data_IF_648160981603
#
_entry.id   IF_648160981603
#
_cell.length_a   1.000
_cell.length_b   1.000
_cell.length_c   1.000
_cell.angle_alpha   90.00
_cell.angle_beta   90.00
_cell.angle_gamma   90.00
#
_symmetry.space_group_name_H-M   'P 1'
#
loop_
_entity.id
_entity.type
_entity.pdbx_description
1 polymer ?
#
# COMPACT_ATOMS: atom_id res chain seq x y z
N UNK A 1 26.42 -28.65 -55.26
CA UNK A 1 26.98 -28.67 -54.02
C UNK A 1 27.54 -27.28 -53.37
N UNK A 2 27.22 -26.44 -52.37
CA UNK A 2 27.47 -25.63 -51.50
C UNK A 2 27.99 -24.21 -52.68
N UNK A 3 27.35 -23.03 -52.92
CA UNK A 3 26.58 -22.20 -51.56
C UNK A 3 27.88 -21.67 -51.13
N UNK A 4 28.36 -20.18 -51.58
CA UNK A 4 28.98 -19.33 -50.74
C UNK A 4 27.78 -18.42 -50.55
N UNK A 5 27.14 -18.06 -49.51
CA UNK A 5 26.44 -17.03 -48.73
C UNK A 5 27.14 -16.12 -47.80
N UNK A 6 27.35 -14.90 -48.39
CA UNK A 6 27.28 -13.45 -47.53
C UNK A 6 27.58 -13.62 -45.99
N UNK A 7 29.27 -13.22 -45.85
CA UNK A 7 28.95 -12.59 -44.72
C UNK A 7 28.83 -11.01 -44.55
N UNK A 8 27.20 -10.86 -44.76
CA UNK A 8 26.53 -9.82 -44.40
C UNK A 8 25.50 -9.81 -43.35
N UNK A 9 24.77 -10.46 -42.89
CA UNK A 9 24.07 -11.17 -41.96
C UNK A 9 24.18 -11.09 -40.24
N UNK A 10 24.69 -10.52 -39.80
CA UNK A 10 25.00 -10.63 -38.51
C UNK A 10 25.50 -9.38 -37.40
N UNK A 11 24.84 -8.31 -37.83
CA UNK A 11 25.07 -6.86 -37.19
C UNK A 11 23.68 -6.29 -37.38
N UNK A 12 23.05 -7.03 -37.59
CA UNK A 12 21.54 -6.42 -38.29
C UNK A 12 20.26 -7.18 -37.18
N UNK A 13 20.84 -7.93 -36.27
CA UNK A 13 19.77 -8.45 -35.23
C UNK A 13 19.61 -7.98 -33.73
N UNK A 14 20.14 -6.98 -33.41
CA UNK A 14 19.99 -6.47 -31.74
C UNK A 14 19.32 -4.78 -32.01
N UNK A 15 18.82 -4.16 -32.98
CA UNK A 15 18.59 -2.95 -33.16
C UNK A 15 16.99 -2.85 -33.53
N UNK A 16 16.00 -3.72 -32.84
CA UNK A 16 14.47 -3.58 -33.31
C UNK A 16 14.02 -3.00 -31.79
N UNK A 17 14.91 -2.59 -30.72
CA UNK A 17 14.14 -2.93 -29.71
C UNK A 17 14.34 -0.99 -29.11
N UNK A 18 15.12 -0.15 -30.05
CA UNK A 18 14.98 1.29 -29.83
C UNK A 18 14.11 2.01 -30.49
N UNK A 19 13.49 2.49 -30.50
CA UNK A 19 12.62 3.08 -31.90
C UNK A 19 13.30 4.68 -31.88
N UNK A 20 14.35 4.87 -32.68
CA UNK A 20 14.77 6.40 -32.71
C UNK A 20 15.00 6.46 -34.08
N UNK A 21 14.43 6.29 -35.31
CA UNK A 21 14.50 6.55 -36.69
C UNK A 21 13.59 6.61 -37.67
N UNK A 22 12.49 7.25 -36.80
CA UNK A 22 11.33 7.73 -37.64
C UNK A 22 11.24 9.32 -37.85
N UNK A 23 12.26 10.16 -37.88
CA UNK A 23 12.44 11.62 -38.11
C UNK A 23 13.58 12.17 -39.36
N UNK A 24 13.79 11.26 -40.26
CA UNK A 24 14.33 12.03 -41.30
C UNK A 24 14.57 11.96 -42.73
N UNK A 25 12.92 10.70 -43.14
CA UNK A 25 12.42 10.92 -44.58
C UNK A 25 11.34 11.32 -44.89
N UNK A 26 10.85 12.04 -44.93
CA UNK A 26 9.81 13.19 -45.73
C UNK A 26 9.86 14.72 -46.01
N UNK A 27 11.04 14.84 -46.35
CA UNK A 27 11.48 16.04 -47.28
C UNK A 27 11.56 14.78 -49.00
N UNK A 28 10.82 16.12 -49.63
CA UNK A 28 11.03 15.61 -51.10
C UNK A 28 9.94 14.91 -51.74
N UNK A 29 8.82 15.21 -52.07
CA UNK A 29 7.87 15.16 -52.59
C UNK A 29 6.59 15.82 -52.50
N UNK A 30 6.02 17.34 -53.41
CA UNK A 30 5.06 17.41 -53.58
C UNK A 30 4.72 18.19 -54.46
N UNK A 31 4.44 17.36 -55.86
CA UNK A 31 3.84 18.06 -56.94
C UNK A 31 2.83 18.89 -56.22
N UNK A 32 3.15 20.40 -57.52
CA UNK A 32 2.39 21.26 -57.86
C UNK A 32 0.97 20.89 -58.21
N UNK A 33 -0.11 21.04 -57.71
CA UNK A 33 -1.58 21.01 -58.05
C UNK A 33 -1.72 22.46 -58.85
N UNK A 34 -2.59 22.32 -59.62
CA UNK A 34 -3.37 23.45 -60.28
C UNK A 34 -4.13 24.13 -59.46
N UNK A 35 -3.52 26.22 -59.85
CA UNK A 35 -4.19 26.99 -58.69
C UNK A 35 -5.82 27.56 -59.81
N UNK A 36 -6.94 27.20 -58.88
CA UNK A 36 -7.85 27.73 -59.13
C UNK A 36 -7.85 29.27 -59.45
N UNK A 37 -7.62 29.94 -59.83
CA UNK A 37 -8.19 31.81 -59.96
C UNK A 37 -9.34 31.97 -59.81
N UNK A 38 -9.38 32.50 -58.38
CA UNK A 38 -10.68 33.39 -57.94
C UNK A 38 -10.94 33.61 -56.70
N UNK A 39 -10.18 32.92 -55.86
CA UNK A 39 -10.88 32.98 -54.16
C UNK A 39 -9.20 33.62 -53.26
N UNK A 40 -9.79 34.96 -52.79
CA UNK A 40 -9.01 36.01 -51.96
C UNK A 40 -8.80 34.48 -50.67
N UNK A 41 -7.90 33.87 -50.71
CA UNK A 41 -7.34 33.32 -49.73
C UNK A 41 -6.67 34.73 -48.62
N UNK A 42 -7.52 34.47 -47.39
CA UNK A 42 -7.11 35.10 -46.03
C UNK A 42 -5.75 34.71 -45.38
N UNK A 43 -4.56 34.82 -45.62
CA UNK A 43 -3.34 34.09 -45.21
C UNK A 43 -3.93 34.50 -43.52
N UNK A 44 -4.07 33.13 -42.78
CA UNK A 44 -3.85 33.14 -41.24
C UNK A 44 -2.56 33.69 -40.80
N UNK A 45 -2.67 34.60 -40.54
CA UNK A 45 -1.28 34.69 -39.16
C UNK A 45 -0.46 33.73 -38.93
N UNK A 46 0.69 33.63 -39.72
CA UNK A 46 1.19 32.43 -38.98
C UNK A 46 1.80 32.67 -37.50
N UNK A 47 1.30 32.37 -36.32
CA UNK A 47 1.53 32.50 -35.32
C UNK A 47 3.32 31.82 -34.93
N UNK A 48 3.38 33.42 -34.15
CA UNK A 48 5.01 33.56 -34.48
C UNK A 48 4.69 33.21 -32.94
N UNK A 49 5.74 31.64 -32.87
CA UNK A 49 6.01 30.94 -31.59
C UNK A 49 6.81 31.90 -30.69
N UNK A 50 6.10 32.19 -29.70
CA UNK A 50 6.80 33.15 -28.78
C UNK A 50 7.82 32.50 -28.78
N UNK A 51 9.49 32.94 -28.42
CA UNK A 51 10.31 32.27 -28.20
C UNK A 51 11.13 31.92 -26.81
N UNK A 52 11.40 30.96 -26.35
CA UNK A 52 11.31 30.29 -25.22
C UNK A 52 12.17 31.12 -24.80
N UNK A 53 12.60 31.78 -23.66
CA UNK A 53 13.54 33.10 -22.94
C UNK A 53 13.39 32.37 -21.45
N UNK A 54 13.70 31.27 -21.20
CA UNK A 54 13.60 30.71 -19.26
C UNK A 54 14.85 32.05 -18.08
N UNK A 55 15.76 32.25 -19.50
CA UNK A 55 16.46 33.55 -18.41
C UNK A 55 15.79 34.84 -18.37
N UNK A 56 14.96 35.03 -19.16
CA UNK A 56 14.76 36.54 -18.95
C UNK A 56 13.22 36.12 -18.08
N UNK A 57 12.64 35.30 -18.23
CA UNK A 57 11.26 34.59 -16.63
C UNK A 57 12.03 34.72 -15.18
N UNK A 58 12.70 33.80 -15.33
CA UNK A 58 13.79 34.00 -14.04
C UNK A 58 14.40 35.68 -13.53
N UNK A 59 14.62 36.01 -13.95
CA UNK A 59 15.39 37.56 -13.85
C UNK A 59 13.72 38.19 -13.66
N UNK A 60 13.04 38.34 -14.37
CA UNK A 60 11.97 39.22 -13.70
C UNK A 60 11.36 38.45 -12.57
N UNK A 61 11.18 37.02 -12.43
CA UNK A 61 10.73 36.55 -11.24
C UNK A 61 12.23 36.87 -9.62
N UNK A 62 12.95 36.19 -9.86
CA UNK A 62 14.33 36.87 -9.38
C UNK A 62 14.42 37.97 -8.26
N UNK A 63 14.11 39.19 -9.34
CA UNK A 63 13.60 40.55 -9.08
C UNK A 63 12.69 40.60 -8.41
N UNK A 64 11.59 40.20 -9.16
CA UNK A 64 9.86 40.37 -8.22
C UNK A 64 10.26 40.18 -6.66
N UNK A 65 10.98 38.93 -6.30
CA UNK A 65 11.07 37.88 -5.19
C UNK A 65 11.77 38.98 -4.17
N UNK A 66 13.07 38.99 -5.06
CA UNK A 66 14.09 40.34 -3.95
C UNK A 66 13.48 41.60 -3.55
N UNK A 67 12.64 42.62 -4.68
CA UNK A 67 11.71 43.36 -4.14
C UNK A 67 10.65 43.02 -2.98
N UNK A 68 10.05 41.92 -2.84
CA UNK A 68 9.25 41.72 -1.66
C UNK A 68 10.06 41.34 -0.71
N UNK A 69 11.21 40.73 -0.94
CA UNK A 69 12.13 40.74 0.43
C UNK A 69 11.22 39.50 1.51
N UNK A 70 11.93 39.20 2.88
CA UNK A 70 11.47 38.25 3.70
C UNK A 70 9.93 38.62 3.96
N UNK A 71 8.83 39.25 3.24
CA UNK A 71 7.45 39.02 3.29
C UNK A 71 6.76 38.17 2.35
N UNK A 72 6.35 37.15 3.25
CA UNK A 72 5.81 35.98 2.52
C UNK A 72 4.59 36.32 1.62
N UNK A 73 3.54 37.40 2.53
CA UNK A 73 2.61 37.85 1.99
C UNK A 73 2.29 39.00 0.85
N UNK A 74 3.61 39.44 0.73
CA UNK A 74 4.39 40.28 -0.06
C UNK A 74 4.90 39.40 -1.45
N UNK A 75 5.22 38.22 -1.20
CA UNK A 75 5.95 37.48 -2.56
C UNK A 75 4.84 36.61 -2.93
N UNK A 76 3.35 36.48 -2.38
CA UNK A 76 2.20 35.59 -2.69
C UNK A 76 1.58 36.45 -3.29
N UNK A 77 1.42 37.88 -2.79
CA UNK A 77 0.71 38.66 -3.62
C UNK A 77 1.47 39.08 -5.41
N UNK A 78 2.90 39.19 -5.17
CA UNK A 78 3.78 39.47 -6.44
C UNK A 78 3.55 38.19 -7.46
N UNK A 79 3.62 36.60 -6.58
CA UNK A 79 3.53 35.92 -7.42
C UNK A 79 1.70 36.01 -8.55
N UNK A 80 0.80 36.03 -7.32
CA UNK A 80 -0.81 36.53 -8.07
C UNK A 80 -0.88 37.67 -9.33
N UNK A 81 -0.09 38.58 -9.13
CA UNK A 81 0.25 39.67 -9.62
C UNK A 81 1.06 39.15 -11.19
N UNK A 82 2.23 38.62 -10.98
CA UNK A 82 2.80 38.54 -12.25
C UNK A 82 2.29 37.41 -12.98
N UNK A 83 1.52 36.34 -12.05
CA UNK A 83 0.83 35.31 -12.90
C UNK A 83 -0.17 35.67 -13.78
N UNK A 84 -0.73 37.25 -14.13
CA UNK A 84 -1.52 37.60 -15.02
C UNK A 84 -0.87 37.88 -16.36
N UNK A 85 0.56 38.03 -16.03
CA UNK A 85 1.21 38.89 -17.16
C UNK A 85 2.59 37.71 -17.79
N UNK A 86 2.77 36.92 -16.62
CA UNK A 86 4.52 35.95 -17.08
C UNK A 86 3.23 34.62 -17.23
N UNK A 87 3.68 33.64 -18.33
CA UNK A 87 3.07 32.25 -18.57
C UNK A 87 3.92 31.25 -17.72
N UNK A 88 2.99 31.08 -16.59
CA UNK A 88 3.72 30.23 -15.75
C UNK A 88 3.82 28.98 -16.39
N UNK A 89 2.74 28.48 -17.24
CA UNK A 89 2.56 27.18 -17.61
C UNK A 89 3.71 26.78 -18.41
N UNK A 90 4.56 27.34 -19.19
CA UNK A 90 5.44 27.28 -19.83
C UNK A 90 6.37 27.55 -19.04
N UNK A 91 6.72 28.11 -18.09
CA UNK A 91 8.06 28.45 -17.26
C UNK A 91 8.08 27.70 -15.72
N UNK A 92 7.17 26.69 -15.73
CA UNK A 92 6.74 26.02 -14.23
C UNK A 92 7.96 25.57 -13.71
N UNK A 93 8.75 24.63 -14.06
CA UNK A 93 9.94 24.43 -14.11
C UNK A 93 11.05 25.15 -13.47
N UNK A 94 11.17 26.51 -13.93
CA UNK A 94 12.05 27.39 -13.88
C UNK A 94 11.34 28.39 -12.64
N UNK A 95 9.79 28.20 -12.81
CA UNK A 95 9.10 29.16 -11.79
C UNK A 95 9.80 28.34 -10.35
N UNK A 96 9.32 26.99 -10.10
CA UNK A 96 9.18 26.01 -8.96
C UNK A 96 10.89 25.61 -8.39
N UNK A 97 11.65 25.76 -9.50
CA UNK A 97 13.02 25.73 -8.93
C UNK A 97 13.59 27.38 -8.38
N UNK A 98 13.46 28.34 -8.85
CA UNK A 98 13.80 29.41 -7.86
C UNK A 98 12.70 29.63 -6.99
N UNK A 99 11.46 29.32 -6.26
CA UNK A 99 10.92 29.15 -5.62
C UNK A 99 11.34 27.94 -4.21
N UNK A 100 11.85 27.31 -4.63
CA UNK A 100 12.31 26.10 -4.19
C UNK A 100 14.22 26.36 -3.62
N UNK A 101 14.87 26.35 -4.73
CA UNK A 101 16.52 26.28 -5.04
C UNK A 101 16.94 27.65 -5.10
N UNK A 102 16.34 29.01 -4.78
CA UNK A 102 16.70 30.30 -5.32
C UNK A 102 16.82 30.81 -6.50
N UNK A 103 17.45 30.02 -7.86
CA UNK A 103 17.66 30.14 -9.00
C UNK A 103 17.54 28.99 -10.12
N UNK A 104 17.20 29.13 -11.37
CA UNK A 104 16.96 27.40 -11.66
C UNK A 104 18.20 26.75 -11.74
N UNK A 105 17.41 25.20 -11.99
CA UNK A 105 18.91 24.35 -11.43
C UNK A 105 19.31 23.61 -13.07
N UNK A 106 20.21 22.97 -13.18
CA UNK A 106 20.89 22.39 -13.97
C UNK A 106 20.09 20.97 -14.23
N UNK A 107 20.08 20.12 -15.37
CA UNK A 107 19.91 18.92 -15.49
C UNK A 107 20.80 17.95 -14.66
N UNK A 108 20.14 17.61 -13.25
CA UNK A 108 20.85 16.99 -11.99
C UNK A 108 20.91 17.87 -11.22
N UNK A 109 20.21 18.62 -11.03
CA UNK A 109 19.53 19.46 -9.65
C UNK A 109 20.46 20.24 -9.16
N UNK A 110 21.38 20.41 -9.61
CA UNK A 110 22.50 21.61 -9.46
C UNK A 110 22.58 22.79 -9.85
N UNK A 111 22.83 24.03 -8.54
CA UNK A 111 22.47 24.96 -9.22
C UNK A 111 23.24 25.52 -10.51
N UNK A 112 22.24 26.34 -11.48
CA UNK A 112 23.14 27.27 -12.82
C UNK A 112 23.95 28.39 -11.85
N UNK A 113 25.61 28.40 -11.70
CA UNK A 113 26.14 29.36 -11.46
C UNK A 113 26.47 30.02 -12.41
N UNK A 114 25.65 31.04 -12.75
CA UNK A 114 26.30 32.15 -13.13
C UNK A 114 27.51 33.29 -12.78
N UNK A 115 27.87 32.97 -11.56
CA UNK A 115 28.75 34.17 -10.33
C UNK A 115 27.90 35.76 -10.66
N UNK A 116 26.54 35.89 -10.87
CA UNK A 116 26.18 37.05 -10.70
C UNK A 116 24.82 36.64 -10.07
N UNK A 117 24.95 37.56 -8.27
CA UNK A 117 23.88 37.59 -7.55
C UNK A 117 22.94 38.29 -7.96
N UNK A 118 22.64 39.01 -8.97
CA UNK A 118 21.05 39.38 -9.36
C UNK A 118 20.72 38.48 -9.87
N UNK A 119 21.24 36.85 -10.60
CA UNK A 119 20.27 36.06 -11.13
C UNK A 119 19.67 35.09 -10.04
N UNK A 120 20.02 35.41 -8.92
CA UNK A 120 19.64 34.28 -7.50
C UNK A 120 18.69 35.56 -6.32
N UNK A 121 17.85 34.55 -5.76
CA UNK A 121 17.28 35.01 -4.45
C UNK A 121 17.43 34.18 -3.55
N UNK A 122 17.20 34.81 -2.32
CA UNK A 122 17.82 34.11 -0.33
C UNK A 122 16.05 34.06 -0.06
N UNK A 123 15.25 34.64 -0.51
CA UNK A 123 13.76 34.66 -0.58
C UNK A 123 13.09 33.04 -0.94
N UNK A 124 13.66 32.49 -0.76
CA UNK A 124 12.93 30.59 -1.19
C UNK A 124 13.19 29.92 0.46
N UNK A 125 12.59 28.60 0.13
CA UNK A 125 12.49 27.83 0.82
C UNK A 125 14.25 27.31 0.95
N UNK A 126 14.88 27.05 0.44
CA UNK A 126 16.49 26.71 0.72
C UNK A 126 17.06 27.59 1.69
N UNK A 127 17.06 28.92 1.51
CA UNK A 127 17.52 29.86 2.09
C UNK A 127 16.56 29.98 4.04
N UNK A 128 15.43 29.34 3.74
CA UNK A 128 14.17 29.41 4.96
C UNK A 128 15.73 29.31 6.07
N UNK A 129 14.61 29.77 7.11
CA UNK A 129 15.10 29.49 8.67
C UNK A 129 14.88 27.41 8.62
N UNK A 130 15.24 26.71 9.39
CA UNK A 130 15.34 25.07 9.06
C UNK A 130 13.94 24.85 10.59
N UNK A 131 13.41 25.29 10.50
CA UNK A 131 12.16 25.86 11.78
C UNK A 131 10.34 25.20 10.89
N UNK A 132 9.80 24.48 11.67
CA UNK A 132 8.28 23.82 11.16
C UNK A 132 7.36 24.89 10.49
N UNK A 133 7.63 26.01 11.68
CA UNK A 133 6.70 27.00 11.11
C UNK A 133 7.44 28.09 10.18
N UNK A 134 8.27 28.20 9.68
CA UNK A 134 9.18 28.88 8.63
C UNK A 134 9.23 28.10 7.37
N UNK A 135 9.41 26.75 7.10
CA UNK A 135 8.57 26.14 6.31
C UNK A 135 7.56 26.00 6.37
N UNK A 136 6.37 26.01 7.00
CA UNK A 136 4.94 25.93 7.10
C UNK A 136 4.11 27.20 6.37
N UNK A 137 5.01 28.41 6.57
CA UNK A 137 4.47 29.73 5.80
C UNK A 137 5.06 29.63 4.42
N UNK A 138 6.12 29.14 4.38
CA UNK A 138 6.65 28.71 2.78
C UNK A 138 5.59 28.03 1.82
N UNK A 139 5.23 26.69 2.50
CA UNK A 139 3.91 26.29 1.80
C UNK A 139 2.96 26.74 1.56
N UNK A 140 2.42 27.96 2.55
CA UNK A 140 1.26 28.85 2.40
C UNK A 140 1.38 29.25 0.92
N UNK A 141 2.99 30.01 0.74
CA UNK A 141 2.45 30.94 -0.85
C UNK A 141 2.30 29.56 -1.44
N UNK A 142 2.82 28.50 -1.51
CA UNK A 142 2.82 27.50 -2.88
C UNK A 142 0.98 27.54 -2.84
N UNK A 143 0.19 27.07 -1.44
CA UNK A 143 -1.01 26.83 -1.70
C UNK A 143 -1.95 27.80 -2.15
N UNK A 144 -1.47 29.02 -1.88
CA UNK A 144 -1.85 30.51 -2.49
C UNK A 144 -1.91 30.10 -4.22
N UNK A 145 -0.68 29.80 -4.76
CA UNK A 145 -0.26 30.00 -5.72
C UNK A 145 -1.04 28.59 -6.83
N UNK A 146 -1.15 27.82 -6.00
CA UNK A 146 -1.21 26.46 -6.78
C UNK A 146 -3.22 26.61 -6.68
N UNK A 147 -3.66 27.25 -5.72
CA UNK A 147 -5.08 27.37 -5.24
C UNK A 147 -5.59 28.54 -6.92
N UNK A 148 -4.82 29.17 -7.05
CA UNK A 148 -5.03 30.38 -8.07
C UNK A 148 -4.83 30.17 -9.74
N UNK A 149 -3.84 28.97 -9.25
CA UNK A 149 -2.87 29.21 -10.90
C UNK A 149 -3.77 27.15 -10.87
N UNK A 150 -4.36 26.54 -10.94
CA UNK A 150 -4.95 25.07 -10.83
C UNK A 150 -4.04 24.42 -11.58
N UNK A 151 -4.13 24.82 -12.94
CA UNK A 151 -3.35 24.22 -14.12
C UNK A 151 -2.07 24.28 -13.91
N UNK A 152 -1.11 24.96 -12.81
CA UNK A 152 -0.14 24.89 -12.40
C UNK A 152 0.57 23.20 -11.24
N UNK A 153 -0.67 22.61 -10.68
CA UNK A 153 -0.67 21.62 -10.10
C UNK A 153 0.13 20.77 -10.60
N UNK A 154 0.25 19.93 -11.62
CA UNK A 154 0.68 18.95 -12.37
C UNK A 154 2.10 19.15 -12.60
N UNK A 155 2.37 20.22 -12.98
CA UNK A 155 3.90 20.67 -13.28
C UNK A 155 4.70 21.15 -11.80
N UNK A 156 3.80 21.16 -10.70
CA UNK A 156 4.40 21.26 -9.14
C UNK A 156 4.81 19.70 -9.02
N UNK A 157 3.58 19.25 -9.02
CA UNK A 157 3.93 17.71 -8.85
C UNK A 157 5.05 16.88 -9.38
N UNK A 158 5.21 16.84 -10.43
CA UNK A 158 6.07 16.47 -11.81
C UNK A 158 7.69 16.98 -11.12
N UNK A 159 7.57 18.49 -10.69
CA UNK A 159 8.81 19.28 -10.28
C UNK A 159 9.54 18.77 -9.02
N UNK A 160 8.39 18.69 -7.87
CA UNK A 160 8.83 18.08 -6.76
C UNK A 160 9.52 16.55 -6.85
N UNK A 161 8.76 15.78 -7.79
CA UNK A 161 9.57 14.51 -8.60
C UNK A 161 11.04 14.77 -8.68
N UNK A 162 10.72 15.51 -9.52
CA UNK A 162 12.22 15.75 -10.21
C UNK A 162 13.47 16.07 -8.75
N UNK A 163 13.36 17.17 -8.17
CA UNK A 163 13.73 17.79 -7.10
C UNK A 163 14.15 16.51 -6.47
N UNK A 164 12.97 15.60 -5.83
CA UNK A 164 13.61 14.27 -4.60
C UNK A 164 14.28 13.09 -5.80
N UNK A 165 14.41 13.11 -6.91
CA UNK A 165 15.44 12.49 -7.66
C UNK A 165 16.82 13.07 -7.68
N UNK A 166 16.97 14.11 -7.30
CA UNK A 166 18.10 14.85 -7.49
C UNK A 166 18.63 15.06 -5.78
N UNK A 167 18.00 14.55 -4.97
CA UNK A 167 18.70 14.67 -3.03
C UNK A 167 19.98 14.72 -2.77
N UNK A 168 21.01 14.17 -4.03
CA UNK A 168 22.52 13.96 -3.77
C UNK A 168 22.93 15.22 -4.21
N UNK A 169 22.50 15.91 -4.99
CA UNK A 169 23.14 17.61 -5.55
C UNK A 169 22.54 18.70 -3.83
N UNK A 170 21.74 18.06 -2.75
CA UNK A 170 21.68 19.39 -1.97
C UNK A 170 22.33 19.11 -1.14
N UNK A 171 22.69 19.79 -0.22
CA UNK A 171 23.38 19.71 1.29
C UNK A 171 22.37 19.29 2.31
N UNK A 172 22.88 18.88 3.48
CA UNK A 172 21.60 17.84 4.47
C UNK A 172 20.29 18.89 4.92
N UNK A 173 21.10 20.21 4.90
CA UNK A 173 20.19 21.34 5.47
C UNK A 173 19.21 21.83 4.04
N UNK A 174 19.65 21.65 3.26
CA UNK A 174 18.55 22.06 1.91
C UNK A 174 17.58 20.41 1.95
N UNK A 175 17.87 18.88 1.81
CA UNK A 175 17.55 18.32 1.82
C UNK A 175 15.93 18.04 3.37
N UNK A 176 16.92 19.07 4.67
CA UNK A 176 15.89 18.89 5.58
C UNK A 176 14.78 19.80 4.88
N UNK A 177 15.18 21.00 4.70
CA UNK A 177 14.07 21.43 4.36
C UNK A 177 12.57 21.40 3.11
N UNK A 178 13.58 20.46 2.37
CA UNK A 178 12.82 19.89 1.24
C UNK A 178 11.72 18.63 1.90
N UNK A 179 12.28 18.02 2.53
CA UNK A 179 11.82 16.88 3.05
C UNK A 179 10.08 17.51 4.27
N UNK A 180 10.70 19.03 5.06
CA UNK A 180 9.69 19.36 5.81
C UNK A 180 8.79 19.72 4.95
N UNK A 181 9.52 20.49 3.50
CA UNK A 181 8.41 21.23 2.81
C UNK A 181 7.17 20.40 2.18
N UNK A 182 7.34 19.05 1.62
CA UNK A 182 6.85 18.09 1.41
C UNK A 182 5.94 17.18 2.06
N UNK A 183 6.40 17.02 3.63
CA UNK A 183 5.62 16.44 4.14
C UNK A 183 4.26 17.37 4.49
N UNK A 184 4.40 18.58 5.03
CA UNK A 184 3.40 19.80 5.05
C UNK A 184 2.65 19.91 3.63
N UNK A 185 3.05 19.86 2.80
CA UNK A 185 2.34 19.82 1.57
C UNK A 185 1.47 18.50 1.02
N UNK A 186 1.95 17.39 1.47
CA UNK A 186 1.33 15.90 1.89
C UNK A 186 0.28 16.34 2.87
N UNK A 187 0.56 16.78 3.74
CA UNK A 187 -0.35 16.68 5.01
C UNK A 187 -1.51 17.07 4.42
N UNK A 188 -1.17 18.62 3.52
CA UNK A 188 -2.73 19.84 3.28
C UNK A 188 -2.77 18.98 2.15
N UNK A 189 -2.59 17.90 1.47
CA UNK A 189 -2.96 17.66 0.37
C UNK A 189 -3.01 18.51 -1.02
N UNK A 190 -1.96 19.42 -0.89
CA UNK A 190 -0.85 20.12 -2.03
C UNK A 190 -0.73 19.22 -3.45
N UNK A 191 0.27 18.39 -2.57
CA UNK A 191 0.44 17.07 -3.23
C UNK A 191 0.18 15.99 -2.98
N UNK A 192 -0.04 14.95 -4.21
CA UNK A 192 -0.18 13.79 -3.89
C UNK A 192 1.27 12.45 -3.04
N UNK A 193 0.62 11.27 -2.39
CA UNK A 193 1.67 10.71 -2.09
C UNK A 193 2.86 9.96 -3.14
N UNK A 194 1.82 9.91 -4.24
CA UNK A 194 2.81 9.53 -5.25
C UNK A 194 3.98 9.95 -5.97
N UNK A 195 4.49 11.14 -5.02
CA UNK A 195 5.51 11.84 -5.62
C UNK A 195 6.75 11.15 -4.65
N UNK A 196 6.59 10.29 -3.51
CA UNK A 196 7.32 9.42 -2.70
C UNK A 196 7.95 8.20 -3.72
N UNK A 197 7.30 8.16 -4.76
CA UNK A 197 7.97 6.79 -5.22
C UNK A 197 9.36 7.26 -6.10
N UNK A 198 9.95 8.87 -6.25
CA UNK A 198 11.64 8.92 -6.60
C UNK A 198 12.40 9.12 -5.37
N UNK A 199 12.06 8.63 -4.22
CA UNK A 199 12.50 8.13 -2.73
C UNK A 199 13.10 6.40 -3.14
N UNK A 200 12.07 5.71 -3.89
CA UNK A 200 12.99 4.18 -4.09
C UNK A 200 13.89 4.12 -5.05
N UNK A 201 14.89 5.53 -5.67
CA UNK A 201 16.00 5.19 -6.68
C UNK A 201 16.56 4.60 -5.52
N UNK A 202 17.80 3.84 -6.87
CA UNK A 202 19.21 2.98 -5.95
C UNK A 202 19.95 3.86 -5.78
N UNK A 203 20.30 5.22 -6.24
CA UNK A 203 21.28 5.99 -6.40
C UNK A 203 21.14 6.70 -4.74
N UNK A 204 20.10 7.12 -4.48
CA UNK A 204 19.72 7.82 -3.14
C UNK A 204 19.23 6.74 -1.81
N UNK A 205 18.93 5.62 -2.05
CA UNK A 205 18.63 4.43 -1.70
C UNK A 205 19.97 3.60 -1.10
N UNK A 206 21.03 3.53 -1.92
CA UNK A 206 22.42 2.95 -1.73
C UNK A 206 23.16 4.03 -0.56
N UNK A 207 23.09 5.19 -0.57
CA UNK A 207 23.49 6.26 0.03
C UNK A 207 22.34 6.57 1.62
N UNK A 208 21.82 5.80 1.52
CA UNK A 208 20.80 6.22 3.35
C UNK A 208 20.07 7.69 2.82
N UNK A 209 20.28 8.23 2.01
CA UNK A 209 19.30 9.43 1.49
C UNK A 209 18.11 9.37 1.97
N UNK A 210 18.05 8.33 1.14
CA UNK A 210 16.06 8.14 1.07
C UNK A 210 15.25 7.99 2.42
N UNK A 211 16.21 7.13 3.16
CA UNK A 211 15.55 6.67 4.57
C UNK A 211 15.64 7.71 5.31
N UNK A 212 17.10 8.65 5.60
CA UNK A 212 16.77 9.86 6.21
C UNK A 212 15.75 10.91 5.74
N UNK A 213 15.61 11.34 4.37
CA UNK A 213 14.74 12.45 3.98
C UNK A 213 13.35 11.45 4.36
N UNK A 214 13.09 10.63 4.13
CA UNK A 214 11.77 10.02 4.55
C UNK A 214 11.52 10.29 6.19
N UNK A 215 12.06 9.94 6.52
CA UNK A 215 12.20 10.22 8.61
C UNK A 215 11.57 11.74 8.73
N UNK A 216 12.12 12.54 8.00
CA UNK A 216 12.43 13.90 8.40
C UNK A 216 10.73 14.76 7.33
N UNK A 217 10.57 13.93 6.40
CA UNK A 217 9.44 14.81 5.70
C UNK A 217 8.11 13.69 6.54
N UNK A 218 8.09 12.74 7.38
CA UNK A 218 7.16 11.97 7.97
C UNK A 218 7.03 12.93 9.46
N UNK A 219 7.75 13.22 10.06
CA UNK A 219 7.78 13.81 11.29
C UNK A 219 7.14 15.34 10.66
N UNK A 220 7.55 15.79 9.84
CA UNK A 220 6.88 17.01 9.63
C UNK A 220 5.63 16.97 9.26
N UNK A 221 4.83 15.93 8.03
CA UNK A 221 3.97 15.20 8.02
C UNK A 221 2.79 14.72 9.17
N UNK A 222 3.65 14.43 10.74
CA UNK A 222 2.67 14.18 11.53
C UNK A 222 2.35 15.00 12.52
N UNK A 223 3.46 16.08 12.38
CA UNK A 223 3.05 17.62 12.65
C UNK A 223 2.32 18.28 12.49
N UNK A 224 1.95 18.17 11.22
CA UNK A 224 0.85 18.97 10.79
C UNK A 224 -0.67 18.23 11.08
N UNK A 225 -0.07 16.70 10.93
CA UNK A 225 -2.19 16.12 11.37
C UNK A 225 -1.11 14.79 12.08
N UNK A 226 -1.96 13.77 11.58
CA UNK A 226 -1.50 12.80 12.40
C UNK A 226 -1.04 11.22 11.78
N UNK A 227 -0.93 10.36 12.49
CA UNK A 227 -0.49 9.14 11.81
C UNK A 227 -0.92 8.21 11.09
N UNK A 228 -3.07 8.22 10.59
CA UNK A 228 -3.22 7.56 10.24
C UNK A 228 -3.34 8.53 8.61
N UNK A 229 -3.21 10.02 8.84
CA UNK A 229 -3.08 10.31 7.84
C UNK A 229 -2.47 10.20 6.73
N UNK A 230 -0.94 9.78 7.16
CA UNK A 230 0.36 9.69 6.18
C UNK A 230 -0.29 8.18 6.19
N UNK A 231 -0.47 7.45 7.05
CA UNK A 231 -0.77 5.85 7.06
C UNK A 231 -2.09 5.43 4.92
N UNK A 232 -3.44 6.21 5.38
CA UNK A 232 -4.33 6.15 4.63
C UNK A 232 -3.84 6.82 3.08
N UNK A 233 -2.95 7.72 3.12
CA UNK A 233 -2.64 8.41 1.65
C UNK A 233 -1.45 7.24 1.14
N UNK A 234 -0.37 6.72 1.66
CA UNK A 234 0.38 6.11 1.39
C UNK A 234 -0.22 4.47 0.73
N UNK A 235 -1.35 3.87 1.32
CA UNK A 235 -2.22 3.13 0.46
C UNK A 235 -2.99 3.38 -0.39
N UNK A 236 -3.47 4.70 -0.40
CA UNK A 236 -4.45 5.37 -1.57
C UNK A 236 -3.20 5.40 -2.58
N UNK A 237 -1.95 5.33 -2.30
CA UNK A 237 -1.07 5.86 -3.41
C UNK A 237 -0.07 4.05 -3.49
N UNK A 238 -1.14 3.11 -2.81
CA UNK A 238 -0.38 1.70 -3.25
C UNK A 238 1.21 1.80 -2.90
N UNK A 239 1.63 3.04 -1.86
CA UNK A 239 2.97 2.63 -1.50
C UNK A 239 3.47 1.95 0.11
N UNK A 240 2.51 1.47 0.82
CA UNK A 240 2.16 0.85 2.16
C UNK A 240 3.21 -0.22 1.97
N UNK A 241 3.05 -0.98 0.58
CA UNK A 241 3.84 -1.88 0.45
C UNK A 241 5.36 -2.08 0.11
N UNK A 242 5.21 -0.51 -0.30
CA UNK A 242 7.16 0.06 -1.05
C UNK A 242 7.88 0.36 0.28
N UNK A 243 7.28 0.77 1.16
CA UNK A 243 8.53 1.41 2.40
C UNK A 243 9.70 0.56 2.31
N UNK A 244 9.64 -0.46 2.41
CA UNK A 244 10.82 -1.19 2.99
C UNK A 244 12.07 -0.81 1.43
N UNK A 245 11.89 -0.32 0.32
CA UNK A 245 12.19 0.02 -0.52
C UNK A 245 13.22 1.32 -0.22
N UNK A 246 13.30 2.34 0.75
CA UNK A 246 13.59 3.20 1.16
C UNK A 246 15.06 2.83 1.92
N UNK A 247 14.96 1.59 2.06
CA UNK A 247 16.30 0.43 2.18
C UNK A 247 16.94 -0.13 1.33
N UNK A 248 18.34 0.07 1.49
CA UNK A 248 19.10 -0.93 0.53
C UNK A 248 18.75 -2.65 0.64
N UNK A 249 19.10 -3.29 -0.78
CA UNK A 249 18.18 -4.58 -0.25
C UNK A 249 18.59 -5.53 0.67
N UNK A 250 19.92 -5.37 1.22
CA UNK A 250 20.28 -6.21 2.08
C UNK A 250 20.04 -5.81 3.81
N UNK A 251 19.49 -5.12 3.50
CA UNK A 251 18.49 -4.06 4.61
C UNK A 251 16.52 -4.35 4.66
N UNK A 252 15.90 -4.39 3.57
CA UNK A 252 14.92 -4.37 3.31
C UNK A 252 13.79 -5.75 4.19
N UNK A 253 14.13 -5.79 5.40
CA UNK A 253 12.97 -6.13 6.29
C UNK A 253 12.25 -5.44 7.32
N UNK A 254 11.15 -5.75 8.08
CA UNK A 254 10.40 -5.13 8.73
C UNK A 254 11.06 -5.15 9.91
N UNK A 255 12.32 -5.54 10.68
CA UNK A 255 12.59 -5.63 11.98
C UNK A 255 13.42 -4.43 11.97
N UNK A 256 14.56 -4.11 10.70
CA UNK A 256 15.42 -3.03 10.46
C UNK A 256 14.87 -1.66 10.09
N UNK A 257 13.87 -2.11 9.19
CA UNK A 257 12.47 -0.51 9.58
C UNK A 257 11.91 -0.49 10.61
N UNK A 258 11.35 -0.71 11.38
CA UNK A 258 10.85 -1.00 12.37
C UNK A 258 11.41 -0.05 13.75
N UNK A 259 12.91 -1.17 13.48
CA UNK A 259 14.02 -0.14 14.14
C UNK A 259 14.47 1.33 13.85
N UNK A 260 14.89 1.60 12.84
CA UNK A 260 15.13 3.00 12.32
C UNK A 260 14.21 4.12 12.31
N UNK A 261 12.61 3.37 12.16
CA UNK A 261 12.00 4.63 12.54
C UNK A 261 11.42 4.35 13.69
N UNK A 262 11.34 3.86 14.66
CA UNK A 262 11.28 3.69 16.12
C UNK A 262 12.27 4.86 17.00
N UNK A 263 13.07 4.40 16.42
CA UNK A 263 14.64 5.49 17.17
C UNK A 263 14.35 6.96 16.57
N UNK A 264 14.40 6.98 15.28
CA UNK A 264 13.54 8.13 14.88
C UNK A 264 12.32 8.71 15.41
N UNK A 265 11.39 8.43 16.10
CA UNK A 265 10.83 8.89 17.37
C UNK A 265 8.68 8.71 16.12
N UNK A 266 9.33 7.64 15.36
CA UNK A 266 8.10 7.44 14.22
C UNK A 266 7.25 5.96 14.67
N UNK A 267 6.96 5.62 16.04
CA UNK A 267 6.54 4.17 16.27
C UNK A 267 5.32 3.95 15.92
N UNK A 268 4.51 4.79 15.46
CA UNK A 268 3.35 4.90 14.66
C UNK A 268 2.93 4.17 13.37
N UNK A 269 4.68 4.12 12.26
CA UNK A 269 4.61 3.87 11.06
C UNK A 269 5.35 2.64 11.40
N UNK A 270 5.91 2.28 12.25
CA UNK A 270 6.35 0.97 12.57
C UNK A 270 5.51 -0.13 12.46
N UNK A 271 4.72 0.54 13.68
CA UNK A 271 3.15 -0.48 14.41
C UNK A 271 2.59 -1.35 13.36
N UNK A 272 2.32 0.10 12.08
CA UNK A 272 1.76 -0.05 10.62
C UNK A 272 2.38 -1.04 10.09
N UNK A 273 3.52 -1.09 9.46
CA UNK A 273 4.35 -1.61 8.45
C UNK A 273 3.98 -3.11 9.27
N UNK A 274 4.37 -3.28 10.17
CA UNK A 274 4.23 -4.63 11.17
C UNK A 274 2.65 -5.55 11.01
N UNK A 275 1.67 -4.63 11.20
CA UNK A 275 0.19 -5.31 11.18
C UNK A 275 0.29 -5.60 9.18
N UNK A 276 0.67 -4.62 8.41
CA UNK A 276 0.63 -4.45 6.98
C UNK A 276 0.81 -5.73 6.73
N UNK A 277 2.46 -6.34 7.17
CA UNK A 277 2.91 -7.25 6.72
C UNK A 277 2.17 -8.28 7.50
N UNK A 278 2.04 -8.76 8.60
CA UNK A 278 0.91 -9.53 9.28
C UNK A 278 -0.45 -9.96 7.99
N UNK A 279 -0.77 -9.00 7.87
CA UNK A 279 -2.65 -8.97 6.96
C UNK A 279 -2.30 -9.32 5.62
N UNK A 280 -0.33 -8.92 5.02
CA UNK A 280 -0.43 -9.78 4.11
C UNK A 280 0.40 -10.81 3.66
N UNK A 281 0.61 -11.47 4.65
CA UNK A 281 1.28 -12.73 4.71
C UNK A 281 -0.40 -13.76 5.01
N UNK A 282 -0.98 -13.39 6.04
CA UNK A 282 -2.40 -13.88 5.98
C UNK A 282 -3.24 -14.14 4.93
N UNK A 283 -3.36 -12.95 4.21
CA UNK A 283 -3.93 -13.14 2.73
C UNK A 283 -3.40 -14.10 1.83
N UNK A 284 -2.16 -13.93 1.66
CA UNK A 284 -1.38 -14.65 0.55
C UNK A 284 -1.73 -16.44 1.17
N UNK A 285 -1.34 -16.50 2.28
CA UNK A 285 -1.63 -17.74 3.02
C UNK A 285 -3.20 -18.10 2.87
N UNK A 286 -4.06 -17.51 3.05
CA UNK A 286 -5.63 -17.82 2.65
C UNK A 286 -5.30 -18.36 1.09
N UNK A 287 -5.29 -17.49 0.09
CA UNK A 287 -5.40 -18.04 -1.02
C UNK A 287 -4.76 -19.16 -1.55
N UNK A 288 -3.90 -19.09 -1.24
CA UNK A 288 -2.74 -20.26 -1.21
C UNK A 288 -3.37 -21.65 -0.91
N UNK A 289 -4.21 -21.55 0.85
CA UNK A 289 -4.84 -22.65 1.05
C UNK A 289 -5.86 -22.93 0.37
N UNK A 290 -6.87 -21.92 -0.36
CA UNK A 290 -7.70 -22.14 -1.14
C UNK A 290 -7.30 -22.47 -1.66
N UNK A 291 -6.81 -22.03 -3.05
CA UNK A 291 -6.20 -23.31 -4.29
C UNK A 291 -5.80 -24.55 -4.00
N UNK A 292 -5.27 -25.02 -2.44
CA UNK A 292 -4.86 -25.96 -2.70
C UNK A 292 -6.22 -26.73 -2.14
N UNK A 293 -7.11 -26.57 -1.41
CA UNK A 293 -8.33 -26.81 -0.66
C UNK A 293 -9.11 -27.39 -2.41
N UNK A 294 -8.81 -26.55 -3.37
CA UNK A 294 -9.73 -26.72 -4.52
C UNK A 294 -8.84 -27.85 -5.07
N UNK A 295 -7.73 -27.95 -4.80
CA UNK A 295 -7.17 -29.29 -5.96
C UNK A 295 -7.28 -30.82 -5.05
N UNK A 296 -8.37 -30.28 -3.47
CA UNK A 296 -8.22 -31.67 -3.20
C UNK A 296 -7.05 -32.46 -2.42
N UNK A 297 -5.87 -31.36 -2.09
CA UNK A 297 -4.95 -31.82 -1.85
C UNK A 297 -4.75 -32.89 -0.84
N UNK A 298 -3.99 -33.78 -0.43
CA UNK A 298 -3.82 -34.48 0.46
C UNK A 298 -3.31 -33.80 2.44
N UNK A 299 -4.35 -34.07 3.08
CA UNK A 299 -4.33 -33.56 4.41
C UNK A 299 -3.22 -33.67 4.66
N UNK A 300 -2.01 -34.44 5.08
CA UNK A 300 -1.16 -34.24 5.22
C UNK A 300 0.09 -33.57 4.90
N UNK A 301 0.03 -33.08 3.43
CA UNK A 301 0.60 -32.07 2.52
C UNK A 301 0.22 -31.02 3.10
N UNK A 302 -1.31 -30.77 3.50
CA UNK A 302 -1.71 -29.29 3.29
C UNK A 302 -0.79 -29.31 5.03
N UNK A 303 -0.86 -30.01 5.74
CA UNK A 303 -0.11 -29.84 7.33
C UNK A 303 1.31 -29.42 7.41
N UNK A 304 1.87 -30.17 6.42
CA UNK A 304 3.45 -30.12 6.22
C UNK A 304 3.48 -28.22 5.93
N UNK A 305 2.90 -27.52 4.59
CA UNK A 305 2.72 -26.80 4.28
C UNK A 305 2.44 -25.90 5.26
N UNK A 306 1.19 -25.67 5.69
CA UNK A 306 0.82 -25.17 7.19
C UNK A 306 1.94 -24.55 8.24
N UNK A 307 2.74 -25.99 8.33
CA UNK A 307 3.08 -26.02 9.87
C UNK A 307 4.73 -25.04 9.12
N UNK A 308 5.54 -24.96 7.61
CA UNK A 308 6.42 -24.32 7.04
C UNK A 308 5.90 -22.99 6.86
N UNK A 309 4.82 -22.91 6.87
CA UNK A 309 4.56 -21.10 6.94
C UNK A 309 4.13 -19.90 7.81
N UNK A 310 4.19 -21.44 8.64
CA UNK A 310 3.52 -20.95 10.40
C UNK A 310 5.46 -20.58 10.80
N UNK A 311 5.60 -21.50 10.46
CA UNK A 311 7.82 -21.16 10.84
C UNK A 311 8.24 -20.06 9.94
N UNK A 312 8.17 -20.13 8.57
CA UNK A 312 8.50 -18.86 7.73
C UNK A 312 8.10 -17.98 7.78
N UNK A 313 7.08 -17.33 8.58
CA UNK A 313 6.52 -16.16 8.42
C UNK A 313 5.73 -15.90 9.95
N UNK A 314 6.38 -16.65 11.20
CA UNK A 314 6.10 -16.29 12.68
C UNK A 314 4.19 -16.41 13.25
N UNK A 315 3.86 -17.21 12.12
CA UNK A 315 2.32 -17.11 12.48
C UNK A 315 1.77 -17.79 13.71
N UNK A 316 0.81 -17.21 14.62
CA UNK A 316 0.74 -17.97 16.04
C UNK A 316 -0.63 -18.94 15.58
N UNK A 317 0.00 -20.25 16.06
CA UNK A 317 -1.44 -21.30 15.71
C UNK A 317 -3.07 -20.59 16.12
N UNK A 318 -3.48 -19.19 16.77
CA UNK A 318 -4.31 -18.57 17.03
C UNK A 318 -4.75 -17.95 15.92
N UNK A 319 -4.20 -17.62 14.79
CA UNK A 319 -4.37 -17.03 13.58
C UNK A 319 -4.39 -18.15 12.59
N UNK A 320 -4.00 -19.25 12.65
CA UNK A 320 -3.75 -19.98 11.25
C UNK A 320 -5.27 -20.96 11.37
N UNK A 321 -5.26 -21.60 12.75
CA UNK A 321 -6.89 -22.09 12.85
C UNK A 321 -7.97 -21.41 12.64
N UNK A 322 -8.39 -19.81 12.34
CA UNK A 322 -8.93 -19.19 12.52
C UNK A 322 -9.23 -19.24 10.82
N UNK A 323 -7.87 -18.95 10.39
CA UNK A 323 -7.55 -19.07 8.92
C UNK A 323 -7.86 -20.54 8.18
N UNK A 324 -7.70 -21.13 8.60
CA UNK A 324 -8.10 -22.76 8.28
C UNK A 324 -9.62 -23.04 8.12
N UNK A 325 -10.03 -22.82 9.49
CA UNK A 325 -11.34 -22.73 9.78
C UNK A 325 -12.10 -21.52 8.26
N UNK A 326 -12.00 -20.54 8.19
CA UNK A 326 -12.42 -19.24 7.46
C UNK A 326 -12.20 -20.37 5.70
N UNK A 327 -10.71 -20.76 5.33
CA UNK A 327 -10.74 -21.24 3.90
C UNK A 327 -11.68 -22.56 4.02
N UNK A 328 -11.60 -23.89 4.98
CA UNK A 328 -12.36 -25.12 5.02
C UNK A 328 -13.78 -24.45 4.70
N UNK A 329 -14.58 -23.62 5.43
CA UNK A 329 -16.50 -23.18 5.36
C UNK A 329 -16.31 -22.53 3.84
N UNK A 330 -15.34 -21.76 3.56
CA UNK A 330 -15.56 -21.49 1.93
C UNK A 330 -15.07 -21.73 0.40
N UNK A 331 -14.99 -23.16 0.89
CA UNK A 331 -14.56 -23.81 -0.31
C UNK A 331 -15.46 -25.10 -0.50
N UNK A 332 -17.15 -24.87 -0.16
CA UNK A 332 -18.04 -25.76 -0.29
C UNK A 332 -19.36 -24.63 -0.64
N UNK A 333 -19.74 -24.80 -1.53
CA UNK A 333 -21.54 -24.61 -1.73
C UNK A 333 -22.39 -25.21 -0.75
N UNK A 334 -22.90 -24.15 0.03
CA UNK A 334 -23.81 -24.46 1.01
C UNK A 334 -25.19 -24.41 0.40
N UNK A 335 -25.88 -26.12 1.06
CA UNK A 335 -27.20 -26.30 0.74
C UNK A 335 -27.91 -25.28 1.68
N UNK A 336 -29.28 -24.69 1.09
CA UNK A 336 -30.38 -23.81 1.53
C UNK A 336 -30.93 -24.25 2.14
N UNK A 337 -31.61 -25.94 2.07
CA UNK A 337 -32.30 -26.18 3.35
C UNK A 337 -31.28 -26.60 4.44
N UNK A 338 -32.11 -26.84 5.82
CA UNK A 338 -31.33 -26.52 7.28
C UNK A 338 -31.33 -27.91 7.63
N UNK A 339 -31.45 -28.41 7.38
CA UNK A 339 -31.66 -30.42 7.75
C UNK A 339 -30.60 -30.86 6.22
N UNK A 340 -30.40 -30.50 5.46
CA UNK A 340 -29.74 -30.98 4.51
C UNK A 340 -27.97 -30.04 4.47
N UNK A 341 -27.96 -28.92 5.28
CA UNK A 341 -26.88 -28.39 5.28
C UNK A 341 -26.39 -28.61 6.36
N UNK A 342 -27.07 -29.01 7.56
CA UNK A 342 -26.22 -30.18 8.77
C UNK A 342 -24.93 -30.95 8.36
N UNK A 343 -26.14 -31.69 7.65
CA UNK A 343 -25.42 -33.48 7.03
C UNK A 343 -24.24 -33.23 6.06
N UNK A 344 -24.77 -31.95 5.27
CA UNK A 344 -23.30 -31.23 4.73
C UNK A 344 -22.16 -30.79 5.11
N UNK A 345 -22.46 -30.46 6.44
CA UNK A 345 -21.09 -29.75 7.19
C UNK A 345 -20.66 -30.92 7.89
N UNK A 346 -21.46 -31.71 8.67
CA UNK A 346 -20.71 -32.71 9.28
C UNK A 346 -19.58 -33.41 8.63
N UNK A 347 -20.44 -33.64 7.06
CA UNK A 347 -19.80 -34.84 6.11
C UNK A 347 -18.25 -34.02 5.59
N UNK A 348 -18.15 -32.67 5.11
CA UNK A 348 -17.14 -32.12 4.85
C UNK A 348 -16.13 -31.68 6.23
N UNK A 349 -16.95 -31.02 7.55
CA UNK A 349 -15.75 -30.85 8.83
C UNK A 349 -15.48 -32.21 8.79
N UNK A 350 -16.10 -33.40 9.13
CA UNK A 350 -15.19 -34.65 8.72
C UNK A 350 -14.13 -34.65 8.27
N UNK A 351 -14.28 -34.78 7.17
CA UNK A 351 -13.40 -35.05 6.19
C UNK A 351 -11.99 -33.53 6.42
N UNK A 352 -12.06 -32.79 6.79
CA UNK A 352 -10.92 -31.65 7.25
C UNK A 352 -10.49 -31.45 8.99
N UNK A 353 -11.27 -32.74 9.82
CA UNK A 353 -11.20 -32.44 11.16
C UNK A 353 -9.69 -33.04 10.97
N UNK A 354 -8.72 -34.08 10.97
CA UNK A 354 -7.39 -34.31 11.03
C UNK A 354 -6.31 -32.93 10.61
N UNK A 355 -7.04 -32.24 9.42
CA UNK A 355 -6.05 -31.24 9.34
C UNK A 355 -6.54 -29.96 10.57
N UNK A 356 -7.61 -29.82 11.32
CA UNK A 356 -7.81 -28.77 12.46
C UNK A 356 -6.88 -28.94 13.63
N UNK A 357 -7.14 -30.20 14.25
CA UNK A 357 -6.73 -31.05 15.10
C UNK A 357 -5.21 -30.60 15.17
N UNK A 358 -4.33 -30.79 14.44
CA UNK A 358 -3.01 -30.52 13.70
C UNK A 358 -2.54 -28.70 14.66
N UNK A 359 -3.71 -28.11 14.27
CA UNK A 359 -3.62 -26.68 14.49
C UNK A 359 -4.38 -26.39 15.83
N UNK A 360 -5.00 -27.14 16.47
CA UNK A 360 -5.82 -26.30 17.61
C UNK A 360 -5.07 -27.39 18.71
N UNK A 361 -3.74 -26.77 18.99
CA UNK A 361 -3.01 -27.95 19.90
C UNK A 361 -3.14 -27.16 21.37
N UNK A 362 -3.39 -26.34 21.40
CA UNK A 362 -3.22 -24.36 22.56
C UNK A 362 -4.89 -24.57 22.92
N UNK A 363 -5.05 -24.12 24.25
CA UNK A 363 -6.70 -23.99 24.42
C UNK A 363 -6.97 -22.54 24.09
N UNK A 364 -6.14 -21.76 23.54
CA UNK A 364 -6.50 -20.59 22.86
C UNK A 364 -6.55 -20.77 21.63
N UNK A 365 -6.00 -21.44 20.88
CA UNK A 365 -6.61 -21.71 19.36
C UNK A 365 -8.01 -22.77 19.31
N UNK A 366 -8.32 -23.94 20.17
CA UNK A 366 -9.39 -24.50 20.30
C UNK A 366 -10.49 -23.48 20.96
N UNK A 367 -10.49 -22.61 21.71
CA UNK A 367 -11.27 -21.56 21.73
C UNK A 367 -11.65 -20.65 21.00
N UNK A 368 -10.60 -19.90 19.73
CA UNK A 368 -11.03 -19.33 19.03
C UNK A 368 -11.40 -20.33 17.72
N UNK A 369 -11.43 -21.33 17.59
CA UNK A 369 -12.15 -21.84 17.25
C UNK A 369 -13.80 -22.01 17.39
N UNK A 370 -13.71 -22.51 18.46
CA UNK A 370 -15.65 -22.54 18.47
C UNK A 370 -16.14 -21.40 18.77
N UNK A 371 -14.97 -20.16 19.00
CA UNK A 371 -16.12 -18.95 18.81
C UNK A 371 -16.18 -18.74 16.99
N UNK A 372 -15.47 -19.13 16.33
CA UNK A 372 -15.37 -18.91 14.87
C UNK A 372 -16.30 -19.63 14.26
N UNK A 373 -17.08 -21.05 15.17
CA UNK A 373 -17.81 -22.00 14.49
C UNK A 373 -19.07 -21.21 15.07
N UNK A 374 -19.16 -20.50 16.22
CA UNK A 374 -20.28 -19.71 16.84
C UNK A 374 -20.57 -18.57 15.87
N UNK A 375 -19.90 -17.77 15.47
CA UNK A 375 -20.01 -16.56 14.74
C UNK A 375 -20.67 -16.82 13.20
N UNK A 376 -19.80 -18.08 12.86
CA UNK A 376 -20.21 -18.55 11.34
C UNK A 376 -21.84 -19.53 11.39
N UNK A 377 -22.43 -19.54 12.77
CA UNK A 377 -23.59 -20.55 13.09
C UNK A 377 -24.72 -19.37 12.84
N UNK A 378 -24.05 -18.38 13.50
CA UNK A 378 -25.25 -17.50 13.48
C UNK A 378 -25.09 -16.81 12.79
N UNK A 379 -24.44 -16.43 11.72
CA UNK A 379 -24.11 -15.51 10.62
C UNK A 379 -25.01 -15.81 9.22
N UNK A 380 -25.06 -17.15 9.11
CA UNK A 380 -25.54 -18.16 8.78
C UNK A 380 -26.92 -18.93 9.14
N UNK A 381 -27.91 -18.39 8.74
CA UNK A 381 -29.19 -19.13 9.35
C UNK A 381 -29.93 -20.53 9.33
N UNK A 382 -28.98 -20.72 8.44
CA UNK A 382 -29.68 -22.44 7.76
C UNK A 382 -28.25 -23.20 8.95
N UNK A 383 -27.56 -22.44 9.14
CA UNK A 383 -26.64 -23.48 10.24
C UNK A 383 -26.87 -23.23 11.78
N UNK A 384 -28.09 -22.81 11.85
CA UNK A 384 -28.32 -22.24 13.58
C UNK A 384 -28.85 -23.80 14.22
N UNK A 385 -29.30 -25.09 13.63
CA UNK A 385 -29.05 -25.99 14.65
C UNK A 385 -28.00 -26.89 14.31
N UNK A 386 -26.83 -26.51 13.00
CA UNK A 386 -25.71 -27.66 12.92
C UNK A 386 -24.86 -26.98 14.12
N UNK A 387 -24.62 -25.89 14.80
CA UNK A 387 -23.79 -25.63 15.75
C UNK A 387 -23.19 -26.78 16.80
N UNK A 388 -24.47 -27.68 17.57
CA UNK A 388 -24.00 -28.82 18.47
C UNK A 388 -23.25 -29.72 17.94
N UNK A 389 -23.85 -29.91 16.81
CA UNK A 389 -23.34 -30.99 15.94
C UNK A 389 -22.06 -30.98 15.15
N UNK A 390 -21.45 -29.44 15.34
CA UNK A 390 -20.11 -29.79 15.00
C UNK A 390 -19.17 -29.09 16.18
N UNK A 391 -19.91 -28.99 16.97
CA UNK A 391 -18.60 -28.92 18.46
C UNK A 391 -18.57 -30.35 18.85
N UNK A 392 -19.75 -31.57 18.59
CA UNK A 392 -19.80 -32.93 19.19
C UNK A 392 -18.99 -33.53 18.15
N UNK A 393 -18.85 -33.37 16.83
CA UNK A 393 -17.80 -33.98 15.39
C UNK A 393 -16.41 -33.58 16.01
N UNK A 394 -16.16 -32.21 16.61
CA UNK A 394 -15.16 -32.09 16.90
C UNK A 394 -14.21 -32.49 18.22
N UNK A 395 -15.22 -32.49 18.89
CA UNK A 395 -14.80 -33.05 20.39
C UNK A 395 -14.35 -34.60 20.39
N UNK A 396 -15.51 -35.22 19.24
CA UNK A 396 -14.94 -36.54 18.70
C UNK A 396 -13.46 -36.96 18.15
N UNK A 397 -13.50 -35.80 17.48
CA UNK A 397 -11.70 -36.28 16.74
C UNK A 397 -10.93 -35.63 17.03
N UNK A 398 -10.83 -35.15 18.41
CA UNK A 398 -9.95 -34.59 19.46
C UNK A 398 -9.49 -33.34 19.02
N UNK A 399 -10.59 -32.13 17.99
CA UNK A 399 -9.86 -31.14 17.82
C UNK A 399 -10.71 -29.63 18.56
N UNK A 400 -12.03 -30.38 19.73
CA UNK A 400 -11.71 -29.45 20.99
C UNK A 400 -11.81 -30.56 21.89
N UNK A 401 -10.85 -30.03 23.25
CA UNK A 401 -11.00 -30.50 24.54
C UNK A 401 -12.16 -30.14 25.14
N UNK A 402 -12.23 -31.03 26.46
CA UNK A 402 -13.52 -30.60 27.26
C UNK A 402 -13.57 -29.53 27.95
N UNK A 403 -12.09 -29.20 28.34
CA UNK A 403 -11.47 -27.67 29.11
C UNK A 403 -11.83 -26.80 28.15
N UNK A 404 -11.88 -26.36 27.12
CA UNK A 404 -12.05 -25.52 25.89
C UNK A 404 -13.90 -25.24 25.79
N UNK A 405 -14.42 -26.14 25.81
CA UNK A 405 -15.72 -26.48 25.57
C UNK A 405 -16.60 -25.86 26.73
N UNK A 406 -16.39 -25.98 28.14
CA UNK A 406 -16.14 -25.77 29.21
C UNK A 406 -16.17 -24.45 29.74
N UNK A 407 -15.03 -23.81 29.03
CA UNK A 407 -14.54 -22.64 29.53
C UNK A 407 -15.04 -21.72 28.72
N UNK A 408 -15.72 -22.27 26.96
CA UNK A 408 -16.24 -20.89 26.46
C UNK A 408 -17.80 -21.30 26.94
N UNK A 409 -18.51 -22.04 27.18
CA UNK A 409 -19.46 -22.22 27.99
C UNK A 409 -20.18 -21.42 28.78
N UNK A 410 -18.78 -21.11 30.19
CA UNK A 410 -19.41 -20.56 31.58
C UNK A 410 -18.38 -18.67 31.06
N UNK A 411 -18.18 -18.69 30.18
CA UNK A 411 -17.35 -16.95 30.27
C UNK A 411 -16.19 -16.80 28.41
N UNK A 412 -16.25 -17.81 27.81
CA UNK A 412 -15.38 -16.91 27.39
C UNK A 412 -16.03 -17.31 25.42
N UNK A 413 -17.41 -17.32 25.31
CA UNK A 413 -18.82 -17.33 24.33
C UNK A 413 -18.54 -16.04 23.72
N UNK A 414 -18.76 -15.82 22.22
CA UNK A 414 -18.98 -14.32 22.00
C UNK A 414 -20.72 -14.12 22.22
N UNK A 415 -21.06 -12.94 22.08
CA UNK A 415 -22.12 -12.51 21.93
C UNK A 415 -23.01 -13.08 21.04
N UNK A 416 -22.70 -12.99 20.27
CA UNK A 416 -23.51 -13.85 18.69
C UNK A 416 -23.63 -14.69 18.97
N UNK A 417 -25.36 -14.80 18.68
CA UNK A 417 -26.08 -16.09 18.93
C UNK A 417 -26.07 -16.72 20.71
N UNK A 418 -25.58 -16.17 21.61
CA UNK A 418 -24.75 -16.17 22.85
C UNK A 418 -26.30 -16.89 23.34
N UNK A 419 -27.65 -17.06 23.76
CA UNK A 419 -28.74 -17.15 24.48
C UNK A 419 -28.91 -19.12 23.66
N UNK A 420 -29.34 -18.81 22.23
CA UNK A 420 -29.13 -20.35 21.57
C UNK A 420 -28.29 -20.91 22.06
N UNK A 421 -27.23 -20.89 21.40
CA UNK A 421 -25.85 -21.60 21.77
C UNK A 421 -25.88 -22.39 22.56
N UNK A 422 -25.61 -21.46 24.27
CA UNK A 422 -25.49 -21.75 25.49
C UNK A 422 -27.01 -22.79 25.91
N UNK A 423 -27.64 -22.63 24.91
CA UNK A 423 -29.22 -23.97 25.72
C UNK A 423 -28.76 -24.84 24.83
N UNK A 424 -28.69 -24.63 23.26
CA UNK A 424 -28.06 -25.86 22.69
C UNK A 424 -27.73 -26.64 23.26
N UNK A 425 -26.44 -26.19 24.27
CA UNK A 425 -25.18 -27.08 24.74
C UNK A 425 -25.22 -27.17 26.01
N UNK A 426 -26.42 -27.25 26.49
CA UNK A 426 -26.66 -27.65 27.54
C UNK A 426 -26.42 -28.95 28.31
N UNK A 427 -27.25 -29.72 27.62
CA UNK A 427 -27.33 -31.24 28.00
C UNK A 427 -25.83 -32.11 27.62
N UNK A 428 -25.27 -31.50 26.40
CA UNK A 428 -23.74 -31.86 26.20
C UNK A 428 -22.90 -31.62 27.35
N UNK A 429 -22.83 -29.92 27.65
CA UNK A 429 -22.07 -29.87 28.99
C UNK A 429 -22.29 -30.51 30.02
N UNK A 430 -23.59 -30.55 30.45
CA UNK A 430 -24.09 -31.51 31.89
C UNK A 430 -23.44 -32.78 31.91
N UNK A 431 -23.42 -33.53 30.42
CA UNK A 431 -22.74 -34.49 30.39
C UNK A 431 -21.13 -34.65 30.36
N UNK A 432 -20.44 -33.58 29.82
CA UNK A 432 -19.37 -33.33 29.83
C UNK A 432 -18.68 -33.84 31.71
N UNK A 433 -19.32 -32.51 32.25
CA UNK A 433 -19.08 -32.17 33.55
C UNK A 433 -19.48 -33.48 34.57
N UNK A 434 -20.16 -34.33 34.10
CA UNK A 434 -20.48 -36.05 34.80
C UNK A 434 -19.46 -36.92 34.59
N UNK A 435 -19.38 -37.05 33.17
CA UNK A 435 -18.09 -37.85 32.92
C UNK A 435 -16.99 -38.34 33.66
N UNK A 436 -16.36 -37.25 33.93
CA UNK A 436 -14.97 -37.50 34.91
C UNK A 436 -15.63 -38.47 36.11
N UNK A 437 -16.87 -38.24 36.57
CA UNK A 437 -16.95 -38.52 38.04
C UNK A 437 -17.80 -40.26 38.26
N UNK A 438 -17.83 -40.98 36.60
CA UNK A 438 -18.55 -41.88 36.97
C UNK A 438 -17.05 -42.69 36.62
N UNK A 439 -16.83 -43.56 36.89
CA UNK A 439 -15.33 -44.69 36.69
C UNK A 439 -15.70 -45.56 36.09
N UNK A 440 -16.92 -45.73 35.46
CA UNK A 440 -17.79 -47.43 34.99
C UNK A 440 -17.84 -47.08 33.60
N UNK A 441 -17.71 -48.26 32.49
CA UNK A 441 -17.90 -48.17 30.86
C UNK A 441 -19.33 -47.69 30.47
N UNK A 442 -19.00 -47.05 29.76
CA UNK A 442 -20.18 -45.82 28.81
C UNK A 442 -21.08 -47.06 27.76
N UNK A 443 -21.70 -48.46 28.31
CA UNK A 443 -22.51 -48.80 27.79
C UNK A 443 -23.89 -48.30 27.64
N UNK A 444 -24.02 -47.79 28.10
CA UNK A 444 -25.81 -47.21 27.76
C UNK A 444 -25.64 -45.57 26.82
N UNK A 445 -24.81 -45.24 26.13
CA UNK A 445 -24.84 -44.20 25.42
C UNK A 445 -24.47 -44.42 24.12
N UNK A 446 -24.28 -45.85 23.66
CA UNK A 446 -24.43 -45.97 22.05
C UNK A 446 -25.44 -46.30 21.52
N UNK A 447 -26.21 -46.50 22.61
CA UNK A 447 -28.05 -46.52 22.18
C UNK A 447 -28.98 -45.34 21.42
N UNK A 448 -27.90 -44.41 22.36
CA UNK A 448 -29.22 -42.99 22.23
C UNK A 448 -28.18 -41.97 21.31
N UNK A 449 -26.70 -42.13 20.86
CA UNK A 449 -25.94 -41.69 19.79
C UNK A 449 -26.46 -42.46 18.77
N UNK A 450 -26.63 -43.67 18.01
CA UNK A 450 -27.06 -44.55 17.28
C UNK A 450 -28.06 -44.22 16.59
N UNK A 451 -29.28 -43.06 17.04
CA UNK A 451 -29.97 -42.32 16.50
C UNK A 451 -29.66 -40.91 16.07
N UNK A 452 -28.54 -40.52 16.02
CA UNK A 452 -28.20 -39.35 15.76
C UNK A 452 -27.21 -39.34 14.31
N UNK A 453 -26.58 -40.29 13.79
CA UNK A 453 -25.85 -40.98 12.21
C UNK A 453 -26.15 -42.41 11.96
N UNK A 454 -27.13 -42.50 11.95
CA UNK A 454 -27.72 -43.97 10.91
C UNK A 454 -27.61 -43.14 9.43
N UNK A 455 -26.80 -44.13 8.74
CA UNK A 455 -26.99 -43.24 7.31
C UNK A 455 -28.69 -44.05 6.71
N UNK A 456 -29.90 -43.33 6.14
CA UNK A 456 -30.58 -44.26 5.60
C UNK A 456 -29.98 -44.27 4.51
N UNK A 457 -30.21 -46.07 4.20
CA UNK A 457 -30.11 -46.64 2.67
C UNK A 457 -31.28 -46.32 2.09
#
# INVERSE_FOLDING_TARGET
MGTSNDCSTAVQEVCVRAGIWNLKINFMNKNQKPVLTGQRFKTRKRDEKEKFEPTVFRDTIVQGLNEAGSDLEAIAKFLDSAGSRLDYRRYADTLFDILVAGSMLAPGGTRIDDNDKTKMTRHCVFFAEEDHDAIRNYAQVFNKLIRRYKYLEKAFEDEIKKLLLFLKAFSETEQTKLAMLSGILLANGTLPATILTSLFTDNIVKEGIAASFAVKLFKAWMAEKDANSVTSALRKANLDKRLLELFPANRQNVDHFAKYFTEAGLKELSDFLRVQQSLGTRKELQKELQERLSQECPIKEMVLYVKEEMKRNELPEPAVIGLLWTCVMNAVEWNKKEELVAEQALKHLKQYAPLLAVFSTQGQSELILLQKVQEYCYDNIHFMKAFQKIVVLFYKADVLSEEAILKWYKEAHVAKGKSVFLDQMKKFVEWLQNAEEAGEPAADWNCSMGNWLRPHL
#
